data_IF_163725420063
#
_entry.id   IF_163725420063
#
_cell.length_a   1.000
_cell.length_b   1.000
_cell.length_c   1.000
_cell.angle_alpha   90.00
_cell.angle_beta   90.00
_cell.angle_gamma   90.00
#
_symmetry.space_group_name_H-M   'P 1'
#
loop_
_entity.id
_entity.type
_entity.pdbx_description
1 polymer ?
#
# COMPACT_ATOMS: atom_id res chain seq x y z
N UNK A 1 23.86 3.45 6.54
CA UNK A 1 24.53 3.45 8.07
C UNK A 1 22.94 3.12 8.48
N UNK A 2 23.28 2.22 9.96
CA UNK A 2 21.94 2.01 10.92
C UNK A 2 21.76 3.21 11.48
N UNK A 3 20.14 4.28 11.10
CA UNK A 3 19.72 5.04 11.91
C UNK A 3 19.86 5.09 13.57
N UNK A 4 20.13 5.82 14.72
CA UNK A 4 20.10 5.26 15.91
C UNK A 4 19.09 6.16 16.60
N UNK A 5 18.25 5.20 17.04
CA UNK A 5 17.10 6.27 17.17
C UNK A 5 16.55 6.65 18.77
N UNK A 6 17.55 6.24 19.26
CA UNK A 6 18.38 7.51 20.64
C UNK A 6 18.69 8.82 20.45
N UNK A 7 19.80 8.65 19.22
CA UNK A 7 19.82 9.54 18.74
C UNK A 7 18.92 10.78 18.23
N UNK A 8 18.45 10.03 17.34
CA UNK A 8 17.17 10.80 16.65
C UNK A 8 16.30 11.25 17.69
N UNK A 9 15.83 10.76 18.21
CA UNK A 9 14.66 10.86 19.74
C UNK A 9 15.22 12.12 20.19
N UNK A 10 16.85 12.36 20.58
CA UNK A 10 17.53 13.36 21.28
C UNK A 10 17.43 14.71 20.49
N UNK A 11 17.88 14.45 19.36
CA UNK A 11 17.86 15.91 18.49
C UNK A 11 16.04 16.00 18.43
N UNK A 12 15.31 15.77 18.08
CA UNK A 12 13.70 15.80 18.05
C UNK A 12 13.26 16.59 19.41
N UNK A 13 13.81 16.64 20.56
CA UNK A 13 13.62 17.21 22.10
C UNK A 13 14.22 18.88 21.66
N UNK A 14 15.19 19.29 20.89
CA UNK A 14 15.42 20.67 20.44
C UNK A 14 14.76 21.33 19.05
N UNK A 15 14.76 20.26 18.20
CA UNK A 15 14.17 20.61 16.56
C UNK A 15 13.16 19.64 16.55
N UNK A 16 11.85 19.91 16.28
CA UNK A 16 11.02 19.13 15.44
C UNK A 16 11.15 18.93 14.23
N UNK A 17 11.81 19.25 13.61
CA UNK A 17 12.64 17.91 11.94
C UNK A 17 13.76 17.90 12.20
N UNK A 18 13.96 16.35 12.29
CA UNK A 18 15.45 15.85 12.01
C UNK A 18 15.75 15.36 10.30
N UNK A 19 16.58 15.86 9.79
CA UNK A 19 16.97 15.33 8.29
C UNK A 19 18.39 14.54 8.50
N UNK A 20 18.59 13.51 8.18
CA UNK A 20 19.88 12.87 7.98
C UNK A 20 20.85 13.52 7.08
N UNK A 21 22.06 13.64 7.26
CA UNK A 21 23.03 13.87 6.64
C UNK A 21 23.08 13.54 5.27
N UNK A 22 23.01 12.60 4.74
CA UNK A 22 22.77 11.93 3.72
C UNK A 22 21.79 12.51 2.60
N UNK A 23 21.13 12.48 3.29
CA UNK A 23 19.96 13.43 2.50
C UNK A 23 19.59 15.44 2.36
N UNK A 24 20.63 15.91 2.76
CA UNK A 24 20.76 16.89 2.70
C UNK A 24 20.95 17.64 1.53
N UNK A 25 20.02 18.12 0.86
CA UNK A 25 19.82 18.37 -0.51
C UNK A 25 19.13 17.83 -2.06
N UNK A 26 18.82 16.38 -1.42
CA UNK A 26 17.82 15.39 -1.72
C UNK A 26 16.76 15.61 -1.92
N UNK A 27 15.95 16.38 -0.56
CA UNK A 27 14.18 16.21 -0.49
C UNK A 27 14.27 18.00 -1.24
N UNK A 28 12.89 18.36 -1.64
CA UNK A 28 12.51 19.29 -2.34
C UNK A 28 12.83 20.68 -0.96
N UNK A 29 13.31 21.31 -1.00
CA UNK A 29 13.78 22.60 0.24
C UNK A 29 12.67 23.42 0.43
N UNK A 30 12.10 23.72 -0.91
CA UNK A 30 10.87 24.77 -1.23
C UNK A 30 9.52 23.99 -0.11
N UNK A 31 9.54 22.25 -0.47
CA UNK A 31 8.46 21.77 -0.01
C UNK A 31 9.03 21.75 1.84
N UNK A 32 9.85 21.37 2.04
CA UNK A 32 10.83 21.06 3.96
C UNK A 32 10.42 22.40 4.29
N UNK A 33 10.60 23.89 3.72
CA UNK A 33 10.36 25.33 4.47
C UNK A 33 8.55 25.06 4.50
N UNK A 34 8.15 24.56 3.13
CA UNK A 34 6.20 24.58 3.88
C UNK A 34 5.61 23.90 4.50
N UNK A 35 6.45 22.85 4.91
CA UNK A 35 6.21 21.41 6.04
C UNK A 35 6.14 22.40 7.55
N UNK A 36 7.30 23.05 7.20
CA UNK A 36 8.06 23.41 8.74
C UNK A 36 7.05 24.87 9.53
N UNK A 37 6.92 25.30 8.08
CA UNK A 37 5.67 26.69 7.92
C UNK A 37 4.53 26.03 8.41
N UNK A 38 3.91 25.03 7.90
CA UNK A 38 2.44 24.71 8.28
C UNK A 38 2.33 23.66 10.00
N UNK A 39 3.52 23.11 9.72
CA UNK A 39 3.55 22.65 11.16
C UNK A 39 3.49 23.47 12.79
N UNK A 40 3.89 24.71 12.37
CA UNK A 40 3.80 25.53 13.37
C UNK A 40 2.51 26.19 13.34
N UNK A 41 1.30 25.47 12.38
CA UNK A 41 0.38 26.16 12.71
C UNK A 41 -1.02 24.68 13.02
N UNK A 42 -0.43 24.36 13.47
CA UNK A 42 -1.20 22.79 14.10
C UNK A 42 -1.33 22.83 15.69
N UNK A 43 -2.30 22.73 15.81
CA UNK A 43 -2.30 22.96 17.77
C UNK A 43 -1.68 21.66 18.17
N UNK A 44 -0.75 21.08 17.93
CA UNK A 44 -0.04 20.10 18.99
C UNK A 44 1.36 19.70 17.87
N UNK A 45 2.08 18.67 18.92
CA UNK A 45 3.26 18.51 18.32
C UNK A 45 3.81 17.68 17.11
N UNK A 46 4.28 18.41 16.01
CA UNK A 46 4.38 17.43 15.07
C UNK A 46 5.92 17.29 15.04
N UNK A 47 6.66 15.86 14.57
CA UNK A 47 7.57 15.53 14.49
C UNK A 47 7.92 14.76 12.99
N UNK A 48 9.04 15.88 12.22
CA UNK A 48 9.58 14.84 10.84
C UNK A 48 10.68 14.42 10.46
N UNK A 49 10.77 13.05 10.61
CA UNK A 49 12.10 12.29 10.35
C UNK A 49 12.55 11.69 8.86
N UNK A 50 13.33 12.79 8.49
CA UNK A 50 13.96 12.16 7.23
C UNK A 50 15.06 11.49 7.39
N UNK A 51 15.06 10.13 6.49
CA UNK A 51 15.90 9.07 6.71
C UNK A 51 16.62 8.79 5.15
N UNK A 52 17.96 8.41 5.68
CA UNK A 52 18.10 7.98 3.93
C UNK A 52 17.47 6.31 3.77
N UNK A 53 16.55 5.76 3.65
CA UNK A 53 16.15 4.05 3.76
C UNK A 53 15.29 4.26 2.55
N UNK A 54 15.03 3.27 1.68
CA UNK A 54 14.34 2.71 0.78
C UNK A 54 12.95 2.47 1.03
N UNK A 55 13.18 1.92 2.22
CA UNK A 55 11.70 1.40 3.27
C UNK A 55 11.82 1.81 4.22
N UNK A 56 10.89 2.19 5.06
CA UNK A 56 10.91 2.86 6.36
C UNK A 56 10.11 2.07 7.53
N UNK A 57 10.91 1.61 8.42
CA UNK A 57 11.01 0.92 9.62
C UNK A 57 10.11 1.38 10.46
N UNK A 58 8.49 0.74 10.53
CA UNK A 58 7.68 1.47 11.62
C UNK A 58 8.34 1.49 13.14
N UNK A 59 9.15 -0.11 13.37
CA UNK A 59 9.53 -0.49 14.71
C UNK A 59 10.96 0.51 14.97
N UNK A 60 11.12 1.35 14.13
CA UNK A 60 12.20 2.66 14.21
C UNK A 60 11.42 3.99 14.70
N UNK A 61 10.62 3.98 13.91
CA UNK A 61 9.88 5.32 14.26
C UNK A 61 8.96 4.90 15.57
N UNK A 62 8.67 3.65 16.12
CA UNK A 62 8.05 3.71 17.74
C UNK A 62 9.15 3.57 18.58
N UNK A 63 10.41 2.87 18.11
CA UNK A 63 11.53 3.51 18.53
C UNK A 63 11.92 5.08 19.26
N UNK A 64 12.06 5.87 18.24
CA UNK A 64 12.51 7.22 18.05
C UNK A 64 11.12 8.07 19.45
N UNK A 65 10.01 7.10 18.53
CA UNK A 65 8.65 8.18 19.70
C UNK A 65 8.81 7.74 21.29
N UNK A 66 9.43 6.43 21.47
CA UNK A 66 9.45 5.91 22.99
C UNK A 66 10.58 6.88 23.74
N UNK A 67 11.39 6.67 22.73
CA UNK A 67 13.26 8.00 23.43
C UNK A 67 12.37 8.89 23.20
N UNK A 68 11.52 9.32 22.56
CA UNK A 68 11.62 10.72 22.73
C UNK A 68 10.26 11.28 24.31
N UNK A 69 9.31 10.26 23.82
CA UNK A 69 8.58 10.73 25.17
C UNK A 69 7.89 12.46 25.32
N UNK A 70 7.46 12.89 23.95
CA UNK A 70 6.51 13.63 23.86
C UNK A 70 5.31 12.94 23.45
N UNK A 71 4.59 14.07 23.05
CA UNK A 71 2.96 13.93 23.23
C UNK A 71 3.53 14.29 21.51
N UNK A 72 2.55 14.19 20.39
CA UNK A 72 2.34 14.80 19.17
C UNK A 72 2.26 13.47 17.66
N UNK A 73 2.58 13.92 16.38
CA UNK A 73 2.69 13.32 15.41
C UNK A 73 4.03 13.21 15.32
N UNK A 74 4.66 11.72 14.72
CA UNK A 74 5.61 11.58 14.19
C UNK A 74 5.23 10.76 12.68
N UNK A 75 5.88 11.38 12.02
CA UNK A 75 6.08 11.58 10.45
C UNK A 75 6.96 11.14 9.92
N UNK A 76 7.59 10.16 9.58
CA UNK A 76 9.07 9.52 8.89
C UNK A 76 9.01 9.59 7.57
N UNK A 77 9.71 10.35 6.72
CA UNK A 77 10.21 10.07 5.44
C UNK A 77 11.60 10.01 4.88
N UNK A 78 11.67 9.37 3.51
CA UNK A 78 12.98 9.42 2.58
C UNK A 78 13.00 9.92 1.55
N UNK A 79 14.04 9.91 0.90
CA UNK A 79 14.47 10.67 0.14
C UNK A 79 13.34 9.87 -1.81
N UNK A 80 12.56 9.22 -1.44
CA UNK A 80 11.79 8.10 -2.48
C UNK A 80 10.37 9.26 -2.14
N UNK A 81 9.47 8.17 -1.73
CA UNK A 81 7.64 8.37 -1.62
C UNK A 81 7.30 7.59 -0.75
N UNK A 82 8.22 6.76 -0.04
CA UNK A 82 7.96 6.26 1.33
C UNK A 82 7.56 7.48 2.74
N UNK A 83 6.51 6.81 3.38
CA UNK A 83 6.38 8.22 4.25
C UNK A 83 5.49 7.05 4.77
N UNK A 84 5.62 7.18 6.75
CA UNK A 84 4.86 5.91 7.58
C UNK A 84 4.64 7.31 8.69
N UNK A 85 3.56 7.15 9.41
CA UNK A 85 3.13 7.88 10.57
C UNK A 85 2.90 7.14 11.39
N UNK A 86 2.82 7.91 13.18
CA UNK A 86 3.00 6.79 14.60
C UNK A 86 2.25 8.11 15.32
N UNK A 87 2.19 7.97 16.10
CA UNK A 87 1.17 9.20 17.31
C UNK A 87 0.92 8.82 18.53
N UNK A 88 1.49 9.44 19.59
CA UNK A 88 1.34 9.44 21.03
C UNK A 88 0.69 10.50 21.72
N UNK A 89 -0.70 10.22 22.35
CA UNK A 89 -1.31 11.38 22.90
C UNK A 89 -1.82 10.61 24.71
N UNK A 90 -2.04 10.80 25.64
CA UNK A 90 -1.85 10.17 26.48
C UNK A 90 -3.52 10.39 27.28
N UNK A 91 -4.25 11.46 26.63
CA UNK A 91 -5.60 11.42 27.57
C UNK A 91 -6.32 12.57 26.40
N UNK A 92 -5.82 12.62 25.10
CA UNK A 92 -6.40 13.39 24.12
C UNK A 92 -6.97 12.72 22.94
N UNK A 93 -7.96 11.68 23.33
CA UNK A 93 -8.57 10.37 22.27
C UNK A 93 -8.88 11.35 21.17
N UNK A 94 -10.05 12.11 21.15
CA UNK A 94 -10.73 12.87 20.15
C UNK A 94 -10.06 13.16 19.16
N UNK A 95 -8.49 13.87 19.74
CA UNK A 95 -7.41 14.59 18.74
C UNK A 95 -6.73 13.40 18.34
N UNK A 96 -6.42 11.78 18.74
CA UNK A 96 -6.13 11.16 18.18
C UNK A 96 -6.89 10.59 17.06
N UNK A 97 -8.46 10.23 17.68
CA UNK A 97 -9.01 9.56 16.47
C UNK A 97 -9.53 10.73 15.23
N UNK A 98 -9.10 12.24 15.43
CA UNK A 98 -9.12 13.11 14.22
C UNK A 98 -7.83 13.33 13.59
N UNK A 99 -6.74 13.20 14.12
CA UNK A 99 -5.28 12.17 13.25
C UNK A 99 -5.37 11.28 12.79
N UNK A 100 -5.90 10.46 12.84
CA UNK A 100 -6.22 9.14 11.90
C UNK A 100 -7.24 9.13 10.78
N UNK A 101 -7.92 9.84 11.49
CA UNK A 101 -9.13 10.23 10.39
C UNK A 101 -8.71 11.06 9.07
N UNK A 102 -8.02 12.04 9.20
CA UNK A 102 -6.55 13.07 8.91
C UNK A 102 -6.01 12.22 7.99
N UNK A 103 -5.20 11.39 8.69
CA UNK A 103 -4.38 10.70 7.88
C UNK A 103 -5.13 9.39 6.54
N UNK A 104 -6.14 9.25 6.99
CA UNK A 104 -6.87 8.34 6.28
C UNK A 104 -7.10 8.89 4.87
N UNK A 105 -7.88 10.51 5.06
CA UNK A 105 -8.35 11.25 3.81
C UNK A 105 -7.28 11.53 3.15
N UNK A 106 -5.73 11.72 3.79
CA UNK A 106 -4.65 12.27 2.84
C UNK A 106 -4.02 10.93 2.28
N UNK A 107 -4.49 9.49 2.82
CA UNK A 107 -3.44 8.74 2.27
C UNK A 107 -4.82 8.36 0.69
N UNK A 108 -5.96 8.69 0.73
CA UNK A 108 -6.83 8.59 -0.35
C UNK A 108 -6.47 9.72 -1.92
N UNK A 109 -5.67 10.64 -1.22
CA UNK A 109 -5.39 12.30 -2.43
C UNK A 109 -3.91 11.65 -2.42
N UNK A 110 -3.74 10.57 -2.30
CA UNK A 110 -2.44 10.05 -2.86
C UNK A 110 -1.81 8.60 -3.33
N UNK A 111 -0.77 8.70 -4.13
CA UNK A 111 -0.20 6.80 -4.80
C UNK A 111 0.72 6.71 -4.17
N UNK A 112 1.22 5.74 -4.37
CA UNK A 112 2.39 4.88 -3.80
C UNK A 112 3.51 5.73 -4.52
N UNK A 113 4.14 5.75 -5.95
CA UNK A 113 4.77 7.12 -6.53
C UNK A 113 4.51 8.59 -5.76
N UNK A 114 3.76 9.04 -5.23
CA UNK A 114 3.40 10.81 -5.18
C UNK A 114 5.21 10.85 -4.19
N UNK A 115 5.67 11.54 -4.07
CA UNK A 115 7.13 11.95 -3.89
C UNK A 115 6.55 12.31 -1.99
N UNK A 116 7.08 11.39 -1.47
CA UNK A 116 7.65 11.34 0.53
C UNK A 116 7.32 13.37 0.67
N UNK A 117 7.97 14.34 0.17
CA UNK A 117 7.79 15.60 0.80
C UNK A 117 6.23 15.85 -0.02
N UNK A 118 5.78 15.74 -0.90
CA UNK A 118 4.49 15.90 -1.26
C UNK A 118 3.59 15.24 -0.43
N UNK A 119 3.17 13.80 -0.08
CA UNK A 119 2.83 13.51 1.26
C UNK A 119 2.68 13.82 2.18
N UNK A 120 3.61 14.51 2.97
CA UNK A 120 4.14 15.02 4.05
C UNK A 120 3.41 16.35 3.96
N UNK A 121 3.19 17.41 2.55
CA UNK A 121 2.81 18.42 2.73
C UNK A 121 1.19 18.70 2.88
N UNK A 122 0.87 17.31 1.83
CA UNK A 122 -0.84 17.03 2.05
C UNK A 122 -1.46 16.93 3.43
N UNK A 123 -0.58 16.15 4.08
CA UNK A 123 -0.92 15.36 5.32
C UNK A 123 -0.76 16.74 6.41
N UNK A 124 0.42 17.53 6.14
CA UNK A 124 -0.10 18.40 6.94
C UNK A 124 -1.36 19.46 6.78
N UNK A 125 -1.13 19.88 5.67
CA UNK A 125 -2.18 21.08 5.18
C UNK A 125 -3.67 20.57 5.80
N UNK A 126 -4.37 18.72 6.00
CA UNK A 126 -5.14 18.23 6.81
C UNK A 126 -4.94 18.49 8.03
N UNK A 127 -3.49 18.51 8.44
CA UNK A 127 -3.54 18.11 10.18
C UNK A 127 -3.96 20.03 10.55
N UNK A 128 -3.28 20.95 9.68
CA UNK A 128 -3.81 22.09 9.83
C UNK A 128 -5.24 22.96 9.88
N UNK A 129 -5.61 22.43 8.58
CA UNK A 129 -7.60 22.16 8.20
C UNK A 129 -7.95 21.14 8.21
N UNK A 130 -8.04 20.66 9.44
CA UNK A 130 -8.77 18.92 9.32
C UNK A 130 -10.55 18.94 8.48
N UNK A 131 -10.33 18.23 7.81
CA UNK A 131 -12.08 17.66 6.77
C UNK A 131 -12.77 16.44 7.30
N UNK A 132 -14.01 17.09 7.35
CA UNK A 132 -14.85 15.34 7.95
C UNK A 132 -15.14 15.03 6.41
N UNK A 133 -15.27 13.85 6.75
CA UNK A 133 -15.41 13.14 5.55
C UNK A 133 -16.97 12.90 5.13
N UNK A 134 -17.67 13.49 4.28
CA UNK A 134 -19.22 13.30 3.97
C UNK A 134 -19.43 12.11 4.47
N UNK A 135 -20.59 11.45 5.61
CA UNK A 135 -21.11 10.49 5.78
C UNK A 135 -22.02 9.80 4.54
N UNK A 136 -21.62 8.95 3.44
CA UNK A 136 -22.48 8.03 3.03
C UNK A 136 -21.69 6.77 4.32
N UNK A 137 -22.22 5.80 4.79
CA UNK A 137 -21.64 4.78 5.07
C UNK A 137 -20.53 4.54 6.46
N UNK A 138 -20.73 5.13 7.63
CA UNK A 138 -19.91 4.41 9.16
C UNK A 138 -21.05 3.68 9.84
N UNK A 139 -20.55 2.59 9.71
CA UNK A 139 -21.22 0.91 10.09
C UNK A 139 -20.14 1.14 11.41
N UNK A 140 -21.16 1.32 12.57
CA UNK A 140 -20.59 1.02 14.10
C UNK A 140 -19.68 0.36 14.20
N UNK A 141 -18.88 0.51 14.96
CA UNK A 141 -17.73 -0.43 16.03
C UNK A 141 -18.23 -0.31 17.60
N UNK A 142 -17.86 -1.70 17.64
CA UNK A 142 -18.34 -1.78 19.16
C UNK A 142 -16.51 -2.25 19.70
N UNK A 143 -16.62 -1.36 21.01
CA UNK A 143 -15.58 -1.79 22.05
C UNK A 143 -15.65 -2.64 22.99
N UNK A 144 -14.32 -3.43 23.01
CA UNK A 144 -14.18 -4.51 24.15
C UNK A 144 -13.17 -3.87 25.00
N UNK A 145 -13.22 -3.83 26.15
CA UNK A 145 -12.74 -3.59 27.46
C UNK A 145 -11.65 -4.77 27.72
N UNK A 146 -10.26 -4.23 27.96
CA UNK A 146 -9.16 -4.54 29.01
C UNK A 146 -9.11 -5.62 29.98
N UNK A 147 -8.02 -6.30 30.05
CA UNK A 147 -7.49 -7.14 31.24
C UNK A 147 -6.25 -6.76 31.28
N UNK A 148 -6.29 -6.80 32.82
CA UNK A 148 -5.86 -6.34 34.23
C UNK A 148 -4.45 -8.00 34.27
N UNK A 149 -3.32 -7.77 34.23
CA UNK A 149 -2.32 -8.23 34.37
C UNK A 149 -1.51 -7.84 35.87
N UNK A 150 -1.80 -9.14 36.80
CA UNK A 150 -1.12 -8.57 38.26
C UNK A 150 0.15 -8.99 38.11
N UNK A 151 0.92 -8.38 39.29
CA UNK A 151 2.39 -8.61 39.38
C UNK A 151 2.56 -9.68 40.68
N UNK A 152 3.22 -10.98 40.67
CA UNK A 152 4.11 -11.59 41.62
C UNK A 152 5.15 -11.52 41.65
N UNK A 153 5.96 -10.85 43.05
CA UNK A 153 7.43 -10.92 42.78
C UNK A 153 7.57 -12.38 43.94
N UNK A 154 8.52 -13.01 43.71
CA UNK A 154 9.39 -13.08 45.09
C UNK A 154 10.50 -13.75 44.60
N UNK A 155 11.24 -13.56 45.72
CA UNK A 155 12.82 -13.22 45.94
C UNK A 155 13.50 -14.24 47.01
N UNK A 156 14.89 -14.53 46.17
CA UNK A 156 15.45 -15.87 47.04
C UNK A 156 16.70 -15.55 47.18
N UNK A 157 17.70 -14.59 48.33
CA UNK A 157 18.81 -14.48 48.46
C UNK A 157 19.30 -15.68 49.02
N UNK A 158 20.64 -16.06 48.79
CA UNK A 158 21.47 -16.75 49.86
C UNK A 158 22.93 -16.55 49.73
N UNK A 159 23.93 -16.27 50.44
CA UNK A 159 25.11 -15.87 50.73
C UNK A 159 25.42 -17.00 51.73
N UNK A 160 26.96 -16.63 51.93
CA UNK A 160 28.10 -17.34 51.44
C UNK A 160 29.01 -18.54 51.94
N UNK A 161 29.81 -18.74 51.53
CA UNK A 161 31.51 -19.03 51.37
C UNK A 161 31.76 -20.48 51.00
N UNK A 162 33.32 -19.92 50.01
CA UNK A 162 34.41 -20.71 50.56
C UNK A 162 35.33 -20.87 49.63
N UNK A 163 36.07 -19.95 49.93
CA UNK A 163 37.51 -19.64 49.11
C UNK A 163 38.10 -20.94 48.53
N UNK A 164 38.14 -21.62 47.24
CA UNK A 164 38.69 -22.54 46.70
C UNK A 164 38.50 -22.61 45.07
N UNK A 165 37.33 -22.17 44.52
CA UNK A 165 36.68 -22.32 44.06
C UNK A 165 36.49 -21.16 42.59
N UNK A 166 36.88 -20.07 42.75
CA UNK A 166 36.62 -18.86 41.81
C UNK A 166 36.95 -19.10 40.42
N UNK A 167 38.08 -20.12 40.43
CA UNK A 167 38.61 -20.26 38.69
C UNK A 167 37.83 -21.14 38.10
N UNK A 168 37.46 -22.30 38.67
CA UNK A 168 36.77 -23.76 37.74
C UNK A 168 34.98 -23.24 38.23
N UNK A 169 34.58 -22.70 38.91
CA UNK A 169 33.16 -21.83 38.53
C UNK A 169 32.93 -21.01 37.64
N UNK A 170 33.76 -20.13 37.89
CA UNK A 170 33.91 -18.77 37.14
C UNK A 170 33.77 -19.70 35.26
N UNK A 171 34.65 -20.72 35.16
CA UNK A 171 34.84 -21.16 33.54
C UNK A 171 33.54 -21.91 33.48
N UNK A 172 33.09 -22.99 34.55
CA UNK A 172 31.72 -23.94 34.46
C UNK A 172 30.57 -22.54 34.17
N UNK A 173 30.68 -21.57 35.05
CA UNK A 173 29.93 -20.40 34.82
C UNK A 173 29.73 -19.68 33.72
N UNK A 174 30.84 -19.57 32.44
CA UNK A 174 31.32 -18.66 31.20
C UNK A 174 30.87 -20.01 30.19
N UNK A 175 31.58 -21.17 30.32
CA UNK A 175 31.04 -22.26 29.71
C UNK A 175 29.24 -22.30 29.40
N UNK A 176 28.49 -22.39 31.16
CA UNK A 176 27.11 -22.52 31.35
C UNK A 176 26.38 -21.49 30.25
N UNK A 177 26.69 -20.60 30.67
CA UNK A 177 26.27 -19.04 29.78
C UNK A 177 26.79 -18.84 28.69
N UNK A 178 27.85 -19.74 28.18
CA UNK A 178 28.02 -19.77 26.68
C UNK A 178 27.10 -20.58 25.95
N UNK A 179 27.06 -21.35 26.56
CA UNK A 179 26.20 -22.57 26.58
C UNK A 179 24.71 -22.73 26.07
N UNK A 180 24.26 -22.08 26.99
CA UNK A 180 22.88 -21.53 27.35
C UNK A 180 22.56 -20.57 26.65
N UNK A 181 23.80 -19.47 26.51
CA UNK A 181 23.20 -18.55 25.06
C UNK A 181 23.26 -18.62 23.61
N UNK A 182 24.06 -19.67 23.36
CA UNK A 182 24.24 -20.50 22.13
C UNK A 182 23.08 -20.99 22.05
N UNK A 183 22.69 -21.85 22.96
CA UNK A 183 21.65 -22.58 22.81
C UNK A 183 20.00 -21.94 22.74
N UNK A 184 20.14 -20.98 23.21
CA UNK A 184 19.25 -19.66 23.46
C UNK A 184 19.09 -19.03 22.14
N UNK A 185 19.98 -18.81 21.41
CA UNK A 185 20.10 -18.03 20.21
C UNK A 185 19.53 -19.10 19.31
N UNK A 186 19.95 -20.31 19.09
CA UNK A 186 19.48 -21.11 17.99
C UNK A 186 17.94 -21.58 18.70
N UNK A 187 17.48 -21.60 19.61
CA UNK A 187 16.40 -21.74 19.93
C UNK A 187 15.36 -20.87 19.53
N UNK A 188 16.02 -19.12 19.86
CA UNK A 188 15.37 -17.74 19.51
C UNK A 188 14.79 -17.44 18.21
N UNK A 189 16.25 -18.28 17.49
CA UNK A 189 15.85 -17.84 15.64
C UNK A 189 14.52 -18.90 15.36
N UNK A 190 14.80 -20.11 15.77
CA UNK A 190 13.17 -21.09 15.68
C UNK A 190 11.65 -20.81 16.09
N UNK A 191 11.92 -20.13 17.59
CA UNK A 191 11.03 -19.27 18.01
C UNK A 191 10.27 -18.32 18.00
N UNK A 192 11.09 -17.09 16.74
CA UNK A 192 10.88 -16.43 16.59
C UNK A 192 10.33 -16.40 15.27
N UNK A 193 10.55 -17.14 14.31
CA UNK A 193 9.80 -17.95 13.00
C UNK A 193 8.78 -18.32 13.32
N UNK A 194 8.18 -18.92 14.68
CA UNK A 194 7.32 -19.43 15.12
C UNK A 194 6.15 -18.14 15.81
N UNK A 195 6.75 -17.42 16.14
CA UNK A 195 5.60 -16.71 16.56
C UNK A 195 5.47 -15.19 15.70
N UNK A 196 5.75 -15.34 14.52
CA UNK A 196 5.58 -13.96 13.24
C UNK A 196 4.52 -14.97 12.61
N UNK A 197 4.44 -16.28 12.59
CA UNK A 197 3.12 -16.74 11.66
C UNK A 197 1.87 -16.20 11.94
N UNK A 198 1.48 -14.86 11.02
CA UNK A 198 0.38 -14.35 11.02
C UNK A 198 -0.81 -15.61 11.62
N UNK A 199 -1.72 -15.64 12.26
CA UNK A 199 -2.91 -17.15 12.15
C UNK A 199 -3.10 -16.70 10.90
N UNK A 200 -3.56 -17.87 10.38
CA UNK A 200 -4.30 -18.27 9.75
C UNK A 200 -5.53 -17.16 9.07
N UNK A 201 -6.29 -17.09 10.14
CA UNK A 201 -7.48 -16.66 10.23
C UNK A 201 -7.44 -15.38 10.46
N UNK A 202 -6.16 -14.38 9.98
CA UNK A 202 -6.15 -13.09 10.19
C UNK A 202 -5.68 -12.99 8.89
N UNK A 203 -5.02 -13.44 8.08
CA UNK A 203 -4.65 -13.43 6.67
C UNK A 203 -5.65 -13.97 5.67
N UNK A 204 -6.96 -14.68 5.83
CA UNK A 204 -8.20 -15.02 5.54
C UNK A 204 -8.75 -13.76 5.60
N UNK A 205 -9.06 -13.02 6.98
CA UNK A 205 -9.82 -11.69 7.04
C UNK A 205 -9.20 -10.82 6.46
N UNK A 206 -7.81 -10.49 6.36
CA UNK A 206 -7.19 -9.21 5.38
C UNK A 206 -7.99 -9.42 3.90
N UNK A 207 -7.47 -11.04 3.79
CA UNK A 207 -8.07 -11.15 2.29
C UNK A 207 -9.39 -10.70 2.11
N UNK A 208 -10.43 -11.28 2.90
CA UNK A 208 -11.72 -11.08 2.48
C UNK A 208 -12.06 -9.61 2.60
N UNK A 209 -10.92 -8.65 3.45
CA UNK A 209 -11.77 -7.50 3.61
C UNK A 209 -10.79 -6.33 2.10
N UNK A 210 -10.27 -7.12 1.68
CA UNK A 210 -9.47 -6.79 0.86
C UNK A 210 -10.63 -6.81 -0.41
N UNK A 211 -10.83 -7.93 -0.76
CA UNK A 211 -11.85 -8.21 -1.85
C UNK A 211 -13.08 -7.28 -1.61
N UNK A 212 -13.89 -7.20 0.06
CA UNK A 212 -14.98 -6.32 -0.15
C UNK A 212 -14.75 -5.02 -0.72
N UNK A 213 -13.50 -4.37 0.01
CA UNK A 213 -12.91 -3.49 -0.76
C UNK A 213 -13.06 -3.19 -2.25
N UNK A 214 -12.75 -4.44 -2.69
CA UNK A 214 -12.39 -4.24 -4.21
C UNK A 214 -13.40 -3.95 -4.75
N UNK A 215 -14.49 -5.22 -4.32
CA UNK A 215 -16.12 -5.19 -4.84
C UNK A 215 -16.59 -3.88 -5.34
N UNK A 216 -16.38 -3.57 -3.86
CA UNK A 216 -17.33 -1.92 -3.28
C UNK A 216 -16.35 -0.74 -4.63
N UNK A 217 -15.31 -0.76 -4.52
CA UNK A 217 -14.19 -0.22 -5.57
C UNK A 217 -14.85 -0.54 -7.23
N UNK A 218 -14.97 -1.46 -7.82
CA UNK A 218 -15.60 -2.06 -8.82
C UNK A 218 -16.97 -1.53 -9.48
N UNK A 219 -18.01 -1.81 -8.00
CA UNK A 219 -19.72 -1.53 -8.15
C UNK A 219 -19.56 0.28 -8.47
N UNK A 220 -18.58 1.05 -7.86
CA UNK A 220 -18.78 2.17 -8.32
C UNK A 220 -18.88 2.64 -9.51
N UNK A 221 -17.32 1.76 -10.17
CA UNK A 221 -17.09 1.95 -11.31
C UNK A 221 -17.84 1.70 -12.51
N UNK A 222 -18.79 0.19 -12.47
CA UNK A 222 -19.44 0.01 -12.90
C UNK A 222 -21.12 0.95 -13.64
N UNK A 223 -21.19 1.65 -11.86
CA UNK A 223 -22.05 2.92 -11.70
C UNK A 223 -21.64 4.30 -13.11
N UNK A 224 -20.59 4.34 -12.88
CA UNK A 224 -20.02 5.48 -13.73
C UNK A 224 -20.08 4.51 -15.29
N UNK A 225 -19.70 3.70 -15.62
CA UNK A 225 -19.91 3.34 -17.09
C UNK A 225 -21.50 3.15 -17.61
N UNK A 226 -21.92 2.68 -16.74
CA UNK A 226 -23.99 3.24 -17.29
C UNK A 226 -24.13 4.20 -17.25
N UNK A 227 -23.40 5.37 -17.07
CA UNK A 227 -24.14 6.60 -17.12
C UNK A 227 -23.73 7.09 -18.56
N UNK A 228 -22.64 6.58 -18.43
CA UNK A 228 -21.30 6.56 -19.89
C UNK A 228 -22.23 6.67 -20.70
N UNK A 229 -22.50 5.42 -20.82
CA UNK A 229 -23.65 4.41 -21.73
C UNK A 229 -24.96 4.88 -22.12
N UNK A 230 -25.58 5.22 -21.12
CA UNK A 230 -26.62 6.12 -21.12
C UNK A 230 -26.64 7.03 -22.20
N UNK A 231 -25.82 8.17 -21.75
CA UNK A 231 -25.79 9.36 -22.43
C UNK A 231 -25.27 8.82 -23.76
N UNK A 232 -24.62 7.89 -24.30
CA UNK A 232 -24.41 7.77 -26.05
C UNK A 232 -25.80 7.13 -26.52
N UNK A 233 -26.10 8.25 -27.27
CA UNK A 233 -27.42 7.72 -27.91
C UNK A 233 -26.92 6.50 -29.15
N UNK A 234 -27.13 5.31 -28.64
CA UNK A 234 -26.61 4.45 -29.08
C UNK A 234 -27.67 3.99 -30.77
N UNK A 235 -28.46 4.51 -30.81
CA UNK A 235 -29.86 4.50 -31.67
C UNK A 235 -28.88 5.18 -33.49
N UNK A 236 -28.04 5.65 -32.91
CA UNK A 236 -27.71 6.56 -33.93
C UNK A 236 -26.36 6.38 -34.61
N UNK A 237 -25.32 5.33 -34.12
CA UNK A 237 -24.33 5.00 -33.90
C UNK A 237 -23.54 4.25 -35.34
N UNK A 238 -22.42 4.27 -36.05
CA UNK A 238 -22.25 4.04 -37.47
C UNK A 238 -21.57 2.23 -36.97
N UNK A 239 -21.30 1.32 -37.99
CA UNK A 239 -21.13 0.18 -37.67
C UNK A 239 -19.97 -0.17 -36.29
N UNK A 240 -19.30 0.37 -37.06
CA UNK A 240 -17.57 0.37 -35.97
C UNK A 240 -18.07 0.80 -35.05
N UNK A 241 -18.65 2.18 -34.31
CA UNK A 241 -19.03 2.52 -33.17
C UNK A 241 -19.66 1.91 -32.20
N UNK A 242 -20.79 1.36 -33.49
CA UNK A 242 -22.10 -0.16 -32.58
C UNK A 242 -21.09 -1.32 -31.91
N UNK A 243 -20.39 -2.03 -33.14
CA UNK A 243 -19.21 -3.17 -32.34
C UNK A 243 -18.45 -2.40 -31.16
N UNK A 244 -18.19 -1.22 -31.03
CA UNK A 244 -17.21 -0.85 -29.94
C UNK A 244 -18.15 -0.97 -28.94
N UNK A 245 -18.97 -0.06 -28.73
CA UNK A 245 -20.34 -0.45 -27.60
C UNK A 245 -20.67 -1.84 -27.33
N UNK A 246 -21.21 -2.52 -28.21
CA UNK A 246 -21.29 -3.93 -27.91
C UNK A 246 -20.41 -4.76 -27.30
N UNK A 247 -18.70 -4.62 -27.73
CA UNK A 247 -17.82 -5.06 -27.15
C UNK A 247 -17.71 -5.01 -25.69
N UNK A 248 -18.14 -3.46 -25.71
CA UNK A 248 -17.98 -2.65 -24.06
C UNK A 248 -19.35 -3.13 -23.09
N UNK A 249 -20.47 -3.65 -23.63
CA UNK A 249 -21.52 -3.99 -22.97
C UNK A 249 -21.07 -5.72 -22.63
N UNK A 250 -20.83 -6.28 -23.24
CA UNK A 250 -19.82 -7.54 -22.75
C UNK A 250 -19.08 -7.67 -21.99
N UNK A 251 -17.70 -6.57 -22.13
CA UNK A 251 -17.06 -6.59 -21.37
C UNK A 251 -17.80 -5.92 -19.61
N UNK A 252 -18.41 -5.59 -19.96
CA UNK A 252 -19.71 -4.76 -18.83
C UNK A 252 -20.10 -6.06 -18.19
N UNK A 253 -20.83 -6.76 -18.98
CA UNK A 253 -21.64 -7.64 -17.93
C UNK A 253 -20.67 -8.87 -18.00
N UNK A 254 -19.86 -9.37 -18.41
CA UNK A 254 -18.59 -10.11 -17.80
C UNK A 254 -17.81 -9.89 -16.38
N UNK A 255 -17.18 -8.54 -16.17
CA UNK A 255 -17.27 -7.65 -15.49
C UNK A 255 -17.91 -8.12 -14.06
N UNK A 256 -19.37 -7.23 -14.07
CA UNK A 256 -20.41 -7.60 -13.29
C UNK A 256 -20.87 -9.13 -12.86
N UNK A 257 -20.48 -9.81 -13.48
CA UNK A 257 -20.59 -11.53 -13.13
C UNK A 257 -19.97 -12.07 -12.12
N UNK A 258 -18.27 -11.75 -12.69
CA UNK A 258 -17.61 -11.86 -11.86
C UNK A 258 -17.31 -11.27 -10.61
N UNK A 259 -18.00 -9.75 -10.25
CA UNK A 259 -18.11 -9.30 -9.01
C UNK A 259 -19.41 -9.67 -8.06
N UNK A 260 -20.18 -10.15 -8.98
CA UNK A 260 -21.61 -10.84 -8.33
C UNK A 260 -21.08 -11.96 -7.75
N UNK A 261 -20.16 -12.71 -8.01
CA UNK A 261 -19.95 -13.97 -7.87
C UNK A 261 -18.80 -14.06 -6.57
N UNK A 262 -19.56 -14.51 -5.60
CA UNK A 262 -18.62 -14.68 -3.96
C UNK A 262 -17.59 -15.58 -4.30
N UNK A 263 -17.64 -16.52 -4.97
CA UNK A 263 -16.36 -17.31 -5.21
C UNK A 263 -15.62 -16.61 -5.95
N UNK A 264 -15.52 -15.71 -6.67
CA UNK A 264 -14.71 -14.90 -7.21
C UNK A 264 -13.49 -14.63 -6.21
N UNK A 265 -11.94 -15.21 -7.06
CA UNK A 265 -10.63 -14.68 -6.27
C UNK A 265 -10.38 -12.97 -6.35
N UNK A 266 -9.40 -12.76 -5.96
CA UNK A 266 -8.38 -11.34 -6.13
C UNK A 266 -8.29 -11.24 -7.33
N UNK A 267 -7.57 -12.16 -8.72
CA UNK A 267 -7.44 -12.30 -9.21
C UNK A 267 -8.22 -12.21 -10.39
N UNK A 268 -9.07 -13.09 -10.40
CA UNK A 268 -10.54 -12.54 -10.91
C UNK A 268 -11.30 -10.79 -10.72
N UNK A 269 -10.79 -10.11 -9.54
CA UNK A 269 -11.41 -9.02 -9.10
C UNK A 269 -10.79 -8.16 -10.25
N UNK A 270 -9.45 -8.49 -9.70
CA UNK A 270 -8.50 -7.56 -11.12
C UNK A 270 -8.48 -7.58 -12.51
N UNK A 271 -9.04 -9.21 -13.12
CA UNK A 271 -9.42 -9.21 -13.88
C UNK A 271 -10.92 -8.25 -14.43
N UNK A 272 -11.93 -8.87 -13.96
CA UNK A 272 -13.23 -7.32 -13.93
C UNK A 272 -12.84 -5.68 -13.90
N UNK A 273 -11.28 -5.31 -12.96
CA UNK A 273 -11.27 -3.74 -13.19
C UNK A 273 -10.87 -3.71 -14.16
N UNK A 274 -10.09 -4.44 -14.91
CA UNK A 274 -9.16 -4.80 -16.31
C UNK A 274 -10.45 -4.50 -17.65
N UNK A 275 -11.34 -5.31 -17.43
CA UNK A 275 -12.69 -5.33 -18.32
C UNK A 275 -13.56 -4.10 -18.30
N UNK A 276 -13.66 -3.40 -17.18
CA UNK A 276 -14.13 -2.28 -17.01
C UNK A 276 -13.71 -1.41 -17.92
N UNK A 277 -12.42 -1.26 -17.64
CA UNK A 277 -11.48 0.12 -17.95
C UNK A 277 -11.41 -0.21 -19.78
N UNK A 278 -11.55 -1.43 -19.88
CA UNK A 278 -11.22 -1.32 -21.32
C UNK A 278 -12.79 -0.88 -22.01
N UNK A 279 -13.71 -1.06 -21.65
CA UNK A 279 -15.18 -1.16 -21.74
C UNK A 279 -15.30 0.83 -21.96
N UNK A 280 -15.12 1.35 -20.58
CA UNK A 280 -14.71 2.63 -20.08
C UNK A 280 -13.92 3.27 -21.32
N UNK A 281 -12.71 2.72 -21.92
CA UNK A 281 -11.37 3.32 -23.20
C UNK A 281 -12.62 3.13 -24.35
N UNK A 282 -13.18 2.31 -24.70
CA UNK A 282 -14.17 1.78 -26.28
C UNK A 282 -15.14 2.81 -26.10
N UNK A 283 -16.14 2.81 -25.32
CA UNK A 283 -16.96 4.28 -24.68
C UNK A 283 -16.29 5.49 -25.00
N UNK A 284 -15.36 5.51 -23.90
CA UNK A 284 -14.63 7.18 -24.80
C UNK A 284 -14.02 7.61 -25.58
N UNK A 285 -14.08 6.55 -26.45
CA UNK A 285 -13.43 6.48 -27.75
C UNK A 285 -14.53 6.86 -28.78
N UNK A 286 -15.66 6.53 -28.76
CA UNK A 286 -16.91 6.88 -29.09
C UNK A 286 -17.18 8.00 -29.28
N UNK A 287 -17.64 8.67 -28.10
CA UNK A 287 -17.77 9.79 -27.65
C UNK A 287 -17.20 10.70 -27.88
N UNK A 288 -15.50 10.50 -27.97
CA UNK A 288 -14.40 10.97 -28.21
C UNK A 288 -14.41 11.99 -30.37
N UNK A 289 -15.09 10.63 -30.76
CA UNK A 289 -15.11 10.67 -32.24
C UNK A 289 -16.11 11.26 -32.70
N UNK A 290 -17.63 11.77 -31.32
CA UNK A 290 -18.61 12.57 -31.65
C UNK A 290 -18.27 13.99 -31.77
N UNK A 291 -17.43 14.23 -30.56
CA UNK A 291 -17.33 15.69 -30.42
C UNK A 291 -15.81 16.33 -30.72
N UNK A 292 -15.28 15.73 -31.87
CA UNK A 292 -13.87 16.62 -32.71
C UNK A 292 -14.65 17.20 -33.65
N UNK A 293 -14.73 18.36 -33.26
CA UNK A 293 -14.10 19.44 -34.45
C UNK A 293 -12.79 19.71 -34.86
N UNK A 294 -13.05 19.65 -36.10
CA UNK A 294 -11.19 19.63 -36.76
C UNK A 294 -10.83 20.89 -36.68
N UNK A 295 -9.66 20.69 -35.65
CA UNK A 295 -8.85 21.42 -35.39
C UNK A 295 -7.97 21.05 -33.80
N UNK A 296 -8.63 20.24 -32.90
CA UNK A 296 -8.22 20.01 -31.70
C UNK A 296 -7.05 19.24 -31.35
N UNK A 297 -5.58 19.15 -31.70
CA UNK A 297 -5.02 17.64 -31.28
C UNK A 297 -4.44 18.01 -29.70
N UNK A 298 -5.91 18.00 -28.72
CA UNK A 298 -5.93 17.73 -27.63
C UNK A 298 -5.37 16.18 -27.71
N UNK A 299 -4.73 15.31 -26.82
CA UNK A 299 -4.62 14.31 -25.94
C UNK A 299 -6.07 13.83 -25.61
N UNK A 300 -6.69 13.27 -26.23
CA UNK A 300 -8.05 12.85 -25.52
C UNK A 300 -6.99 12.15 -23.71
N UNK A 301 -7.53 12.21 -22.79
CA UNK A 301 -7.14 11.87 -21.30
C UNK A 301 -8.43 10.33 -21.17
N UNK A 302 -8.15 9.85 -22.38
CA UNK A 302 -8.55 8.03 -22.58
C UNK A 302 -7.99 7.59 -21.31
N UNK A 303 -9.31 6.73 -21.06
CA UNK A 303 -8.78 6.07 -19.96
C UNK A 303 -7.24 4.73 -20.07
N UNK A 304 -6.16 4.86 -19.77
CA UNK A 304 -5.01 3.68 -19.71
C UNK A 304 -5.32 2.65 -19.48
N UNK A 305 -5.15 1.77 -19.89
CA UNK A 305 -4.93 0.84 -19.31
C UNK A 305 -4.14 0.24 -18.12
N UNK A 306 -4.15 -0.74 -16.91
CA UNK A 306 -4.11 -0.93 -15.83
C UNK A 306 -2.49 -1.90 -16.17
N UNK A 307 -1.74 -1.78 -15.25
CA UNK A 307 -0.66 -2.37 -15.09
C UNK A 307 -0.35 -3.97 -15.06
N UNK A 308 0.25 -4.52 -16.01
CA UNK A 308 -0.36 -5.66 -16.23
C UNK A 308 0.30 -6.88 -15.15
N UNK A 309 1.00 -6.44 -15.24
CA UNK A 309 2.03 -7.21 -13.60
C UNK A 309 0.96 -8.14 -12.50
N UNK A 310 0.35 -6.16 -12.03
CA UNK A 310 -0.90 -6.40 -11.15
C UNK A 310 -1.59 -4.90 -11.43
N UNK A 311 -2.89 -5.65 -11.89
CA UNK A 311 -3.86 -4.56 -12.09
C UNK A 311 -4.02 -3.73 -10.72
N UNK A 312 -3.76 -4.51 -9.86
CA UNK A 312 -4.37 -3.41 -8.53
C UNK A 312 -3.31 -2.56 -8.46
N UNK A 313 -2.36 -1.88 -8.65
CA UNK A 313 -1.06 -1.02 -8.97
C UNK A 313 -1.83 0.27 -9.32
N UNK A 314 -2.91 -0.03 -10.25
CA UNK A 314 -3.72 1.06 -11.11
C UNK A 314 -3.33 1.38 -12.49
N UNK A 315 -2.97 2.26 -13.05
CA UNK A 315 -2.67 3.10 -14.28
C UNK A 315 -1.14 2.74 -14.93
N UNK A 316 -1.13 2.26 -16.00
CA UNK A 316 0.15 1.96 -16.88
C UNK A 316 0.46 3.42 -17.03
N UNK A 317 1.67 3.67 -17.07
CA UNK A 317 2.58 4.62 -17.51
C UNK A 317 3.59 4.63 -18.64
N UNK A 318 3.82 3.36 -18.68
CA UNK A 318 4.99 2.95 -20.20
C UNK A 318 4.11 1.74 -20.39
N UNK A 319 5.33 1.09 -21.43
CA UNK A 319 5.16 -0.28 -21.99
C UNK A 319 6.99 -0.72 -21.59
N UNK A 320 6.56 -2.02 -21.19
CA UNK A 320 7.65 -2.36 -21.03
C UNK A 320 7.50 -3.99 -21.78
N UNK A 321 8.99 -4.46 -22.10
CA UNK A 321 9.16 -6.15 -22.57
C UNK A 321 9.38 -6.85 -21.34
N UNK A 322 8.44 -7.88 -21.34
CA UNK A 322 8.28 -8.87 -19.98
C UNK A 322 8.41 -10.35 -21.03
N UNK A 323 9.64 -11.60 -20.05
CA UNK A 323 9.62 -12.49 -21.31
C UNK A 323 8.81 -13.39 -20.65
N UNK A 324 7.70 -13.92 -21.65
CA UNK A 324 6.85 -15.08 -21.35
C UNK A 324 6.95 -15.80 -22.59
N UNK A 325 7.24 -17.38 -22.03
CA UNK A 325 8.13 -18.40 -23.05
C UNK A 325 8.99 -18.29 -23.96
N UNK A 326 9.88 -17.28 -23.50
CA UNK A 326 10.89 -16.81 -24.45
C UNK A 326 10.67 -15.77 -25.06
N UNK A 327 9.98 -15.52 -25.74
CA UNK A 327 9.44 -14.43 -26.56
C UNK A 327 9.11 -13.26 -25.99
N UNK A 328 10.04 -12.16 -25.60
CA UNK A 328 9.61 -10.92 -24.29
C UNK A 328 8.85 -10.23 -25.61
N UNK A 329 7.16 -10.19 -25.02
CA UNK A 329 6.14 -9.25 -25.17
C UNK A 329 6.42 -7.80 -24.32
N UNK A 330 5.61 -6.79 -25.22
CA UNK A 330 5.56 -4.93 -24.60
C UNK A 330 4.25 -5.37 -24.16
N UNK A 331 4.26 -4.69 -22.83
CA UNK A 331 3.38 -4.69 -22.00
C UNK A 331 2.86 -3.62 -21.37
N UNK A 332 1.54 -2.77 -20.85
CA UNK A 332 1.75 -2.24 -20.33
C UNK A 332 1.92 -1.92 -18.80
N UNK A 333 2.48 -0.90 -18.01
CA UNK A 333 2.92 -1.36 -16.98
C UNK A 333 2.99 0.30 -16.03
N UNK A 334 2.78 -0.01 -14.66
CA UNK A 334 2.58 1.34 -13.99
C UNK A 334 3.85 1.77 -13.91
N UNK A 335 4.11 2.85 -12.94
CA UNK A 335 5.69 3.80 -12.90
C UNK A 335 6.79 2.95 -11.78
N UNK A 336 5.34 2.44 -10.66
CA UNK A 336 6.66 1.06 -9.76
C UNK A 336 7.40 0.31 -10.72
N UNK A 337 6.71 -0.97 -11.21
CA UNK A 337 6.81 -1.86 -12.03
C UNK A 337 8.13 -1.43 -13.00
N UNK A 338 7.82 -0.49 -13.98
CA UNK A 338 8.75 0.02 -14.67
C UNK A 338 10.05 0.24 -14.16
N UNK A 339 10.62 0.96 -12.58
CA UNK A 339 11.32 1.63 -11.84
C UNK A 339 11.97 -0.03 -11.21
N UNK A 340 11.09 -0.81 -10.76
CA UNK A 340 11.62 -2.03 -10.23
C UNK A 340 12.60 -2.94 -11.50
N UNK A 341 11.54 -2.88 -12.51
CA UNK A 341 12.41 -3.47 -13.81
C UNK A 341 13.44 -3.40 -14.06
N UNK A 342 13.38 -2.00 -14.06
CA UNK A 342 14.61 -1.29 -14.49
C UNK A 342 16.14 -1.22 -13.47
N UNK A 343 15.53 -1.35 -12.54
CA UNK A 343 16.84 -1.83 -10.80
C UNK A 343 16.52 -3.04 -10.95
N UNK A 344 16.53 -4.24 -12.04
CA UNK A 344 16.49 -5.43 -11.44
C UNK A 344 16.34 -5.82 -10.37
N UNK A 345 14.51 -4.98 -9.46
CA UNK A 345 13.72 -5.49 -8.26
C UNK A 345 13.63 -6.85 -8.72
N UNK A 346 13.01 -7.41 -8.02
CA UNK A 346 11.65 -8.39 -8.14
C UNK A 346 10.33 -7.69 -8.26
N UNK A 347 9.48 -7.99 -8.99
CA UNK A 347 8.44 -7.70 -9.66
C UNK A 347 7.44 -8.47 -8.71
N UNK A 348 6.31 -7.20 -8.26
CA UNK A 348 5.10 -7.71 -7.48
C UNK A 348 4.27 -8.16 -8.08
N UNK A 349 4.28 -9.12 -8.64
CA UNK A 349 3.17 -9.88 -9.17
C UNK A 349 2.21 -10.21 -8.61
N UNK A 350 0.72 -10.00 -8.94
CA UNK A 350 -0.35 -10.91 -8.59
C UNK A 350 -0.91 -12.37 -8.52
N UNK A 351 -1.37 -13.10 -7.69
CA UNK A 351 -0.74 -14.30 -7.47
C UNK A 351 -1.77 -14.79 -7.85
N UNK A 352 -2.05 -15.64 -7.94
CA UNK A 352 -3.16 -16.82 -8.63
C UNK A 352 -2.81 -18.23 -7.25
N UNK A 353 -3.37 -17.95 -6.59
CA UNK A 353 -3.02 -19.41 -4.99
C UNK A 353 -1.75 -18.79 -4.72
N UNK A 354 -0.42 -19.81 -4.96
CA UNK A 354 0.43 -19.81 -4.42
C UNK A 354 1.62 -19.33 -5.36
N UNK A 355 1.40 -18.72 -6.56
CA UNK A 355 2.49 -18.38 -7.08
C UNK A 355 1.71 -17.24 -7.99
N UNK A 356 2.95 -16.51 -8.63
CA UNK A 356 2.82 -15.61 -9.42
C UNK A 356 1.62 -15.96 -10.77
N UNK A 357 0.73 -15.28 -11.14
CA UNK A 357 -0.47 -15.75 -12.12
C UNK A 357 -0.03 -15.80 -13.38
N UNK A 358 1.51 -15.43 -13.95
CA UNK A 358 2.03 -15.35 -15.32
C UNK A 358 1.94 -17.16 -14.91
N UNK A 359 2.79 -17.64 -14.09
CA UNK A 359 3.29 -18.92 -14.15
C UNK A 359 2.03 -19.88 -14.32
N UNK A 360 0.59 -19.61 -14.57
CA UNK A 360 -0.49 -20.41 -14.20
C UNK A 360 -0.99 -20.62 -15.69
N UNK A 361 -1.81 -21.57 -15.82
CA UNK A 361 -3.03 -21.22 -16.84
C UNK A 361 -4.01 -21.07 -17.32
N UNK A 362 -4.70 -19.72 -16.05
CA UNK A 362 -5.76 -19.19 -15.98
C UNK A 362 -6.06 -18.38 -17.69
N UNK A 363 -7.06 -18.03 -17.76
CA UNK A 363 -7.31 -16.89 -19.08
C UNK A 363 -6.39 -15.54 -18.42
N UNK A 364 -6.65 -15.52 -17.42
CA UNK A 364 -5.55 -13.87 -17.21
C UNK A 364 -4.41 -14.19 -17.43
N UNK A 365 -3.54 -15.20 -17.06
CA UNK A 365 -2.18 -15.79 -17.14
C UNK A 365 -2.12 -15.63 -19.32
N UNK A 366 -2.82 -16.46 -19.76
CA UNK A 366 -3.01 -16.79 -21.33
C UNK A 366 -2.75 -15.33 -21.51
N UNK A 367 -3.28 -14.34 -21.61
CA UNK A 367 -3.99 -13.23 -22.03
C UNK A 367 -3.24 -11.96 -21.40
N UNK A 368 -2.35 -12.29 -19.92
CA UNK A 368 -1.52 -11.20 -19.69
C UNK A 368 -2.76 -10.29 -19.50
N UNK A 369 -4.16 -10.57 -18.79
CA UNK A 369 -4.79 -9.68 -18.53
C UNK A 369 -5.67 -8.85 -19.76
N UNK A 370 -5.71 -9.66 -21.17
CA UNK A 370 -5.94 -9.26 -22.18
C UNK A 370 -4.88 -8.04 -22.63
N UNK A 371 -3.19 -8.08 -22.66
CA UNK A 371 -2.48 -7.57 -23.37
C UNK A 371 -1.92 -8.31 -24.65
N UNK A 372 -2.18 -9.17 -24.29
CA UNK A 372 -1.62 -10.46 -25.13
C UNK A 372 -2.61 -11.14 -25.61
N UNK A 373 -2.79 -11.68 -27.10
CA UNK A 373 -3.43 -12.56 -27.59
C UNK A 373 -4.85 -11.85 -28.28
N UNK A 374 -6.15 -12.60 -28.68
CA UNK A 374 -7.42 -12.01 -28.59
C UNK A 374 -8.30 -11.32 -27.96
N UNK A 375 -8.55 -10.82 -28.39
CA UNK A 375 -9.51 -9.86 -27.36
C UNK A 375 -10.41 -10.36 -25.80
N UNK A 376 -9.89 -10.19 -24.58
CA UNK A 376 -9.89 -11.14 -22.97
C UNK A 376 -11.24 -11.23 -23.31
N UNK A 377 -12.66 -9.96 -23.64
CA UNK A 377 -14.00 -10.76 -23.79
C UNK A 377 -14.04 -11.95 -23.73
N UNK A 378 -13.62 -12.57 -25.25
CA UNK A 378 -13.79 -13.46 -26.11
C UNK A 378 -12.95 -14.96 -25.81
N UNK A 379 -11.86 -14.45 -25.22
CA UNK A 379 -11.09 -15.72 -24.65
C UNK A 379 -11.61 -15.96 -23.25
N UNK A 380 -12.35 -15.01 -22.40
CA UNK A 380 -13.32 -15.63 -21.03
C UNK A 380 -14.85 -16.64 -21.88
N UNK A 381 -15.17 -15.86 -23.15
CA UNK A 381 -16.14 -16.39 -23.56
C UNK A 381 -15.90 -18.35 -23.49
N UNK A 382 -14.30 -18.65 -24.27
CA UNK A 382 -14.04 -20.27 -24.40
C UNK A 382 -14.31 -20.77 -23.42
N UNK A 383 -13.77 -20.26 -22.33
CA UNK A 383 -13.78 -20.99 -20.85
C UNK A 383 -15.00 -21.17 -20.00
N UNK A 384 -15.91 -20.56 -20.62
CA UNK A 384 -16.91 -21.04 -20.32
C UNK A 384 -17.61 -19.72 -18.58
N UNK A 385 -16.51 -18.96 -19.15
CA UNK A 385 -16.75 -17.88 -17.93
C UNK A 385 -17.82 -16.82 -18.37
#
# INVERSE_FOLDING_TARGET
MTVDAEQVAKALQTDPVYIEESLAGSLNPALMDKAEATMGNVDYDVYVIAVDQDFLDSDLLEQIKVFNGGEGVYVMINGGSALTVDQHFEDQHELQMQVMEQLSIARDEWNVGTPSTTKLNTLLDLYADPQTKTEEEAGTAQEASGSEVQTVDDSGSFAPMFLGIAVLVLAIVIAGIWFTRSWRQRSTKKRLQKKYQLPDRLLERVDSLQRRSLRETINADTTQIADEIDRLQTQNLDAPDSEKVERSLDAYQIARRIVDDEDSERIDLAGAMVLLRQAGREIAEVGAGRTKKAGTRGRSKLPQSLCTINPLHGEAQSTTRLDADGTGVRVPVCRSCQNDRQAANQLQWIFDGDRPYVEGDSVWAQTLFGAIGSDLVTALHRQGR
#
